data_IF_140877765995
#
_entry.id   IF_140877765995
#
_cell.length_a   1.000
_cell.length_b   1.000
_cell.length_c   1.000
_cell.angle_alpha   90.00
_cell.angle_beta   90.00
_cell.angle_gamma   90.00
#
_symmetry.space_group_name_H-M   'P 1'
#
loop_
_entity.id
_entity.type
_entity.pdbx_description
1 polymer ?
#
# COMPACT_ATOMS: atom_id res chain seq x y z
N UNK A 1 25.15 -5.23 0.32
CA UNK A 1 25.17 -4.65 1.43
C UNK A 1 24.26 -2.97 1.00
N UNK A 2 23.05 -3.31 1.57
CA UNK A 2 21.97 -2.56 1.09
C UNK A 2 22.59 -0.87 1.20
N UNK A 3 22.57 -0.39 0.01
CA UNK A 3 23.23 1.31 0.34
C UNK A 3 21.78 1.68 -0.58
N UNK A 4 21.96 3.65 -0.39
CA UNK A 4 21.24 4.40 -1.55
C UNK A 4 21.79 5.71 -2.04
N UNK A 5 21.60 6.42 -2.80
CA UNK A 5 21.96 7.16 -3.26
C UNK A 5 20.50 8.15 -3.53
N UNK A 6 20.86 9.75 -3.23
CA UNK A 6 19.60 10.61 -3.49
C UNK A 6 20.33 11.92 -4.73
N UNK A 7 19.67 11.80 -5.33
CA UNK A 7 19.51 12.27 -7.08
C UNK A 7 18.42 13.22 -7.15
N UNK A 8 18.33 14.74 -6.80
CA UNK A 8 17.40 15.17 -6.61
C UNK A 8 16.10 14.78 -5.78
N UNK A 9 14.75 14.49 -6.40
CA UNK A 9 13.82 14.27 -5.76
C UNK A 9 13.50 12.33 -5.66
N UNK A 10 14.35 11.88 -5.98
CA UNK A 10 14.65 10.48 -6.45
C UNK A 10 15.52 9.55 -5.15
N UNK A 11 15.22 9.01 -4.46
CA UNK A 11 16.01 7.87 -3.49
C UNK A 11 16.20 6.40 -4.08
N UNK A 12 17.59 6.48 -5.13
CA UNK A 12 17.57 5.19 -5.69
C UNK A 12 18.44 4.01 -4.40
N UNK A 13 17.38 3.08 -4.19
CA UNK A 13 17.80 1.97 -3.43
C UNK A 13 18.22 0.89 -3.77
N UNK A 14 19.57 -0.23 -3.56
CA UNK A 14 20.11 -1.45 -3.84
C UNK A 14 20.81 -2.14 -2.90
N UNK A 15 20.01 -3.28 -2.48
CA UNK A 15 20.23 -4.44 -1.96
C UNK A 15 21.02 -5.79 -2.69
N UNK A 16 21.28 -6.41 -2.28
CA UNK A 16 22.21 -7.61 -2.83
C UNK A 16 20.95 -8.54 -3.80
N UNK A 17 19.54 -8.17 -2.99
CA UNK A 17 18.34 -9.45 -3.96
C UNK A 17 17.30 -8.09 -4.43
N UNK A 18 17.12 -6.44 -3.99
CA UNK A 18 16.22 -5.67 -4.92
C UNK A 18 17.07 -4.69 -5.54
N UNK A 19 16.25 -3.81 -5.94
CA UNK A 19 16.29 -2.22 -6.26
C UNK A 19 15.46 -1.73 -6.52
N UNK A 20 15.19 -0.55 -6.35
CA UNK A 20 14.16 0.06 -6.32
C UNK A 20 14.25 1.78 -6.21
N UNK A 21 13.23 2.86 -6.47
CA UNK A 21 13.04 4.01 -6.57
C UNK A 21 12.08 3.99 -5.66
N UNK A 22 12.39 5.55 -4.79
CA UNK A 22 11.05 6.28 -4.13
C UNK A 22 11.23 7.68 -4.93
N UNK A 23 10.06 8.17 -5.37
CA UNK A 23 10.07 9.20 -5.87
C UNK A 23 9.48 10.17 -5.04
N UNK A 24 10.00 11.41 -4.85
CA UNK A 24 9.45 12.41 -3.54
C UNK A 24 8.49 13.84 -4.20
N UNK A 25 8.82 13.40 -5.49
CA UNK A 25 7.87 14.11 -6.35
C UNK A 25 7.13 13.84 -7.55
N UNK A 26 6.11 14.02 -8.17
CA UNK A 26 5.38 13.87 -8.84
C UNK A 26 4.17 12.68 -8.50
N UNK A 27 4.11 11.32 -8.66
CA UNK A 27 3.43 10.67 -8.11
C UNK A 27 4.60 10.11 -6.71
N UNK A 28 3.98 10.45 -5.65
CA UNK A 28 4.78 10.47 -4.57
C UNK A 28 5.02 9.68 -3.37
N UNK A 29 3.70 8.61 -3.62
CA UNK A 29 4.15 7.59 -2.21
C UNK A 29 4.43 6.63 -2.80
N UNK A 30 5.36 5.47 -1.97
CA UNK A 30 5.47 4.10 -2.20
C UNK A 30 6.83 4.26 -2.98
N UNK A 31 7.14 3.41 -3.93
CA UNK A 31 7.84 2.34 -4.86
C UNK A 31 6.98 3.12 -6.60
N UNK A 32 8.28 3.50 -7.26
CA UNK A 32 7.98 4.30 -8.93
C UNK A 32 7.67 3.07 -9.75
N UNK A 33 6.48 3.31 -10.17
CA UNK A 33 5.80 2.27 -11.41
C UNK A 33 7.36 1.70 -11.69
N UNK A 34 6.81 0.60 -11.89
CA UNK A 34 8.44 -0.64 -12.28
C UNK A 34 9.95 -0.06 -12.65
N UNK A 35 10.19 0.26 -11.44
CA UNK A 35 11.26 0.46 -10.48
C UNK A 35 11.59 -0.70 -9.22
N UNK A 36 10.60 -1.76 -8.77
CA UNK A 36 11.01 -2.45 -8.26
C UNK A 36 11.43 -3.96 -9.10
N UNK A 37 12.86 -4.24 -9.02
CA UNK A 37 13.66 -5.01 -9.63
C UNK A 37 13.59 -6.42 -8.78
N UNK A 38 13.58 -7.78 -8.84
CA UNK A 38 14.07 -9.24 -8.21
C UNK A 38 15.28 -9.08 -8.79
N UNK A 39 16.58 -8.36 -8.51
CA UNK A 39 17.67 -9.33 -8.85
C UNK A 39 18.19 -11.04 -9.00
N UNK A 40 17.03 -11.38 -8.39
CA UNK A 40 17.32 -13.12 -8.83
C UNK A 40 16.79 -13.59 -10.24
N UNK A 41 15.61 -13.28 -10.06
CA UNK A 41 14.85 -13.03 -11.81
C UNK A 41 15.04 -12.52 -12.83
N UNK A 42 15.54 -11.13 -12.59
CA UNK A 42 15.19 -9.92 -13.41
C UNK A 42 14.20 -9.79 -13.85
N UNK A 43 13.02 -9.74 -12.84
CA UNK A 43 11.71 -9.34 -13.45
C UNK A 43 11.90 -7.69 -12.46
N UNK A 44 10.48 -6.87 -13.55
CA UNK A 44 10.25 -5.79 -12.11
C UNK A 44 8.43 -5.88 -11.99
N UNK A 45 8.37 -5.01 -11.60
CA UNK A 45 7.10 -4.65 -11.34
C UNK A 45 5.91 -4.35 -12.59
N UNK A 46 4.76 -4.67 -12.70
CA UNK A 46 4.36 -4.29 -13.90
C UNK A 46 3.54 -2.88 -13.63
N UNK A 47 3.51 -2.53 -12.36
CA UNK A 47 1.95 -1.59 -11.74
C UNK A 47 2.12 0.05 -12.43
N UNK A 48 1.58 0.68 -11.49
CA UNK A 48 1.51 2.34 -11.47
C UNK A 48 2.32 2.67 -10.33
N UNK A 49 3.09 2.11 -9.26
CA UNK A 49 3.62 2.07 -8.55
C UNK A 49 3.55 0.96 -7.52
N UNK A 50 4.37 1.03 -6.14
CA UNK A 50 3.90 -0.06 -4.87
C UNK A 50 3.72 0.34 -3.94
N UNK A 51 2.77 0.37 -2.81
CA UNK A 51 2.33 0.76 -1.79
C UNK A 51 1.93 2.29 -1.71
N UNK A 52 1.15 2.69 -2.65
CA UNK A 52 0.60 3.81 -2.67
C UNK A 52 -0.83 4.74 -1.58
N UNK A 53 -0.62 5.70 -1.04
CA UNK A 53 -1.55 6.15 -0.70
C UNK A 53 -2.48 7.31 -1.01
N UNK A 54 -3.49 7.17 -1.21
CA UNK A 54 -4.67 7.95 -1.51
C UNK A 54 -5.20 8.92 -0.54
N UNK A 55 -6.48 9.00 0.27
CA UNK A 55 -6.89 9.79 1.19
C UNK A 55 -7.59 9.34 2.64
N UNK A 56 -7.79 9.71 2.99
CA UNK A 56 -8.81 9.53 4.60
C UNK A 56 -10.10 9.76 4.20
N UNK A 57 -10.93 8.47 4.12
CA UNK A 57 -12.26 8.39 4.17
C UNK A 57 -12.97 8.14 5.23
N UNK A 58 -14.17 7.81 5.38
CA UNK A 58 -15.28 7.17 6.37
C UNK A 58 -16.59 7.13 5.31
N UNK A 59 -17.29 5.89 6.35
CA UNK A 59 -18.42 5.36 5.56
C UNK A 59 -20.01 5.93 5.61
N UNK A 60 -19.78 7.04 5.07
CA UNK A 60 -20.97 7.97 4.95
C UNK A 60 -21.60 8.69 3.96
N UNK A 61 -22.69 8.76 3.53
CA UNK A 61 -22.89 9.24 2.37
C UNK A 61 -22.73 10.73 2.62
N UNK A 62 -22.29 11.21 0.73
CA UNK A 62 -22.37 12.83 1.33
C UNK A 62 -23.20 13.80 1.35
N UNK A 63 -23.21 14.44 2.23
CA UNK A 63 -24.13 15.83 2.32
C UNK A 63 -25.14 16.60 0.69
N UNK A 64 -26.29 16.56 0.25
CA UNK A 64 -26.50 17.41 -0.35
C UNK A 64 -25.79 18.61 -0.71
N UNK A 65 -25.77 18.72 -2.04
CA UNK A 65 -24.36 20.37 -2.51
C UNK A 65 -23.23 20.24 -2.01
N UNK A 66 -22.89 18.97 -1.57
CA UNK A 66 -21.32 18.67 -1.40
C UNK A 66 -20.33 19.36 -2.97
N UNK A 67 -19.45 19.92 -2.31
CA UNK A 67 -18.53 20.53 -3.71
C UNK A 67 -17.68 19.53 -4.13
N UNK A 68 -17.46 18.22 -3.50
CA UNK A 68 -16.22 17.40 -3.84
C UNK A 68 -16.80 15.99 -3.29
N UNK A 69 -18.20 15.08 -3.90
CA UNK A 69 -18.81 13.90 -3.79
C UNK A 69 -17.80 13.21 -3.94
N UNK A 70 -17.87 11.79 -2.94
CA UNK A 70 -17.36 10.41 -3.60
C UNK A 70 -18.26 10.14 -4.78
N UNK A 71 -18.01 9.94 -5.91
CA UNK A 71 -18.99 9.14 -6.63
C UNK A 71 -18.80 7.68 -6.32
N UNK A 72 -20.47 7.17 -6.68
CA UNK A 72 -20.66 5.98 -5.99
C UNK A 72 -21.87 5.29 -7.48
N UNK A 73 -21.94 4.10 -7.67
CA UNK A 73 -22.77 3.72 -8.53
C UNK A 73 -21.97 3.36 -10.01
N UNK A 74 -21.22 3.68 -10.23
CA UNK A 74 -19.96 3.36 -11.34
C UNK A 74 -19.01 2.21 -11.41
N UNK A 75 -18.61 1.76 -12.48
CA UNK A 75 -17.36 0.80 -12.41
C UNK A 75 -16.05 1.25 -11.69
N UNK A 76 -15.59 2.49 -11.47
CA UNK A 76 -14.76 2.45 -10.70
C UNK A 76 -14.80 2.46 -8.81
N UNK A 77 -16.04 3.17 -8.57
CA UNK A 77 -16.09 3.05 -7.15
C UNK A 77 -17.05 2.32 -6.41
N UNK A 78 -18.09 1.33 -7.27
CA UNK A 78 -18.62 0.28 -7.53
C UNK A 78 -20.28 1.05 -6.68
N UNK A 79 -21.03 0.24 -5.91
CA UNK A 79 -22.30 0.40 -4.83
C UNK A 79 -21.42 0.82 -3.43
N UNK A 80 -20.26 0.91 -3.45
CA UNK A 80 -19.63 1.72 -1.88
C UNK A 80 -19.30 2.66 -1.76
N UNK A 81 -20.21 2.96 -0.70
CA UNK A 81 -20.84 4.33 0.26
C UNK A 81 -19.71 5.23 0.90
N UNK A 82 -18.84 6.04 0.76
CA UNK A 82 -18.14 6.77 0.83
C UNK A 82 -18.14 8.05 1.21
N UNK A 83 -17.66 8.67 2.10
CA UNK A 83 -17.12 10.37 1.94
C UNK A 83 -15.39 10.66 2.21
N UNK A 84 -14.91 11.64 1.58
CA UNK A 84 -13.56 12.27 2.24
C UNK A 84 -13.57 12.65 2.99
N UNK A 85 -13.09 13.05 4.06
CA UNK A 85 -12.43 13.02 5.82
C UNK A 85 -11.80 14.06 5.15
N UNK A 86 -10.33 13.99 4.88
CA UNK A 86 -9.49 14.73 4.56
C UNK A 86 -8.55 14.89 3.08
N UNK A 87 -8.33 15.53 2.73
CA UNK A 87 -7.73 15.57 0.88
C UNK A 87 -6.22 16.30 1.44
N UNK A 88 -5.71 16.44 0.15
CA UNK A 88 -6.24 15.96 -1.01
C UNK A 88 -5.80 14.29 -1.36
N UNK A 89 -6.09 13.33 -2.24
CA UNK A 89 -5.45 12.59 -2.82
C UNK A 89 -3.58 12.77 -3.05
N UNK A 90 -3.00 12.01 -1.99
CA UNK A 90 -1.54 12.20 -1.77
C UNK A 90 -0.86 11.90 -2.68
N UNK A 91 -0.48 10.70 -4.01
CA UNK A 91 -0.41 10.27 -5.06
C UNK A 91 -0.52 10.99 -6.04
N UNK A 92 -1.25 11.73 -6.08
CA UNK A 92 -1.73 12.70 -7.59
C UNK A 92 -1.75 13.90 -7.29
N UNK A 93 -1.83 14.29 -5.90
CA UNK A 93 -1.93 16.53 -5.60
C UNK A 93 -1.46 16.75 -4.84
N UNK A 94 -0.38 16.25 -3.71
CA UNK A 94 0.61 16.13 -2.64
C UNK A 94 1.41 17.22 -3.39
N UNK A 95 1.75 16.63 -4.95
CA UNK A 95 2.78 17.03 -5.43
C UNK A 95 4.46 16.96 -4.99
N UNK A 96 4.73 17.17 -3.87
CA UNK A 96 6.14 16.76 -3.40
C UNK A 96 5.50 15.99 -2.03
N UNK A 97 6.90 15.29 -1.45
CA UNK A 97 6.89 14.78 -0.10
C UNK A 97 7.85 14.84 0.70
N UNK A 98 7.94 15.51 2.01
CA UNK A 98 8.88 15.65 2.86
C UNK A 98 9.68 14.26 3.29
N UNK A 99 10.58 13.94 3.77
CA UNK A 99 11.38 12.29 3.60
C UNK A 99 12.44 13.00 3.91
N UNK A 100 13.21 11.76 4.81
CA UNK A 100 14.12 11.30 5.40
C UNK A 100 14.84 10.03 4.70
N UNK A 101 15.87 9.85 4.84
CA UNK A 101 16.86 8.36 4.50
C UNK A 101 17.53 8.34 5.73
N UNK A 102 17.55 7.12 6.21
CA UNK A 102 18.27 6.61 7.41
C UNK A 102 19.45 4.80 6.42
N UNK A 103 20.38 4.53 6.89
CA UNK A 103 21.22 3.87 6.74
C UNK A 103 22.15 2.94 7.91
N UNK A 104 21.67 1.59 7.93
CA UNK A 104 22.52 0.66 8.61
C UNK A 104 23.11 -0.29 7.88
N UNK A 105 24.14 -1.19 8.67
CA UNK A 105 24.33 -1.84 8.19
C UNK A 105 23.22 -3.57 7.85
N UNK A 106 23.68 -3.02 6.31
CA UNK A 106 22.65 -4.71 6.19
C UNK A 106 21.37 -4.22 5.32
N UNK A 107 20.93 -2.68 5.68
CA UNK A 107 19.58 -2.03 5.91
C UNK A 107 19.54 -0.57 5.17
N UNK A 108 18.25 -0.12 4.23
CA UNK A 108 18.05 1.15 3.82
C UNK A 108 16.61 1.58 4.22
N UNK A 109 16.35 2.58 4.87
CA UNK A 109 14.73 2.72 5.02
C UNK A 109 15.02 4.40 4.70
N UNK A 110 13.46 4.27 4.01
CA UNK A 110 13.14 5.75 3.62
C UNK A 110 11.74 6.24 4.11
N UNK A 111 11.79 7.36 5.14
CA UNK A 111 10.61 7.80 5.60
C UNK A 111 10.05 8.97 4.76
N UNK A 112 9.06 8.76 4.86
CA UNK A 112 8.11 10.00 3.91
C UNK A 112 6.92 10.37 4.78
N UNK A 113 6.48 11.89 4.87
CA UNK A 113 5.33 12.31 5.52
C UNK A 113 4.33 13.49 4.62
N UNK A 114 3.12 13.81 4.65
CA UNK A 114 2.17 14.62 4.71
C UNK A 114 1.30 15.42 5.86
N UNK A 115 1.28 16.29 5.35
CA UNK A 115 -0.01 17.04 6.37
C UNK A 115 -1.13 17.39 5.76
N UNK A 116 -2.10 16.79 5.57
CA UNK A 116 -3.79 17.15 4.95
C UNK A 116 -3.77 18.70 4.97
N UNK A 117 -4.23 19.15 3.90
CA UNK A 117 -4.03 20.81 3.63
C UNK A 117 -5.95 20.99 3.80
N UNK A 118 -6.86 19.96 3.29
CA UNK A 118 -7.95 20.30 3.41
C UNK A 118 -8.89 19.55 4.07
N UNK A 119 -10.07 19.56 4.32
CA UNK A 119 -11.54 18.91 5.12
C UNK A 119 -12.68 18.82 4.55
N UNK A 120 -13.62 18.39 5.16
CA UNK A 120 -14.89 18.48 4.67
C UNK A 120 -15.52 18.47 5.75
N UNK A 121 -16.93 18.85 5.57
CA UNK A 121 -18.19 18.12 6.78
C UNK A 121 -17.72 18.85 8.06
N UNK A 122 -17.31 20.49 8.49
CA UNK A 122 -16.88 20.67 9.41
C UNK A 122 -15.40 20.62 10.16
N UNK A 123 -14.91 19.43 9.50
CA UNK A 123 -13.52 19.29 9.68
C UNK A 123 -12.12 20.44 9.69
N UNK A 124 -11.40 20.00 10.71
CA UNK A 124 -9.96 20.85 10.26
C UNK A 124 -8.88 20.18 9.44
N UNK A 125 -8.20 20.25 8.65
CA UNK A 125 -6.94 19.52 7.57
C UNK A 125 -6.28 19.88 8.72
N UNK A 126 -5.17 18.53 8.47
CA UNK A 126 -3.81 18.39 9.48
C UNK A 126 -3.54 17.00 10.02
N UNK A 127 -3.95 16.36 9.36
CA UNK A 127 -3.97 14.94 10.07
C UNK A 127 -2.34 14.59 9.07
N UNK A 128 -2.09 13.90 9.98
CA UNK A 128 -0.45 13.94 9.89
C UNK A 128 -0.53 12.05 8.76
N UNK A 129 -0.34 12.08 7.53
CA UNK A 129 -0.14 10.74 7.29
C UNK A 129 1.90 10.68 7.25
N UNK A 130 2.36 9.21 8.22
CA UNK A 130 3.90 9.03 7.72
C UNK A 130 3.84 7.69 7.11
N UNK A 131 4.73 7.73 6.40
CA UNK A 131 5.35 5.97 5.58
C UNK A 131 6.47 5.65 5.40
N UNK A 132 6.86 4.69 6.25
CA UNK A 132 8.03 4.21 6.49
C UNK A 132 8.92 2.82 5.63
N UNK A 133 9.47 3.01 4.55
CA UNK A 133 10.06 1.63 3.96
C UNK A 133 11.14 1.27 4.66
N UNK A 134 11.77 -0.21 4.45
CA UNK A 134 12.91 -0.75 4.86
C UNK A 134 13.32 -1.39 4.10
N UNK A 135 14.10 -1.42 3.54
CA UNK A 135 14.77 -2.57 2.06
C UNK A 135 16.24 -3.50 3.34
N UNK A 136 15.89 -4.48 3.05
CA UNK A 136 17.26 -5.29 3.73
C UNK A 136 18.52 -6.50 2.90
N UNK A 137 19.36 -6.35 2.93
CA UNK A 137 20.04 -7.81 2.57
C UNK A 137 19.04 -9.11 2.50
N UNK A 138 19.66 -9.84 1.45
CA UNK A 138 18.66 -11.35 2.01
C UNK A 138 17.40 -11.56 1.34
N UNK A 139 16.83 -10.32 1.31
CA UNK A 139 15.05 -10.01 1.55
C UNK A 139 14.92 -10.01 -0.05
N UNK A 140 14.26 -10.64 -0.87
CA UNK A 140 13.25 -10.26 -1.81
C UNK A 140 12.23 -9.23 -1.70
N UNK A 141 11.80 -8.73 -0.55
CA UNK A 141 10.85 -8.33 -0.29
C UNK A 141 11.27 -6.56 0.57
N UNK A 142 10.26 -5.71 0.93
CA UNK A 142 10.87 -4.69 1.78
C UNK A 142 9.41 -5.16 2.93
N UNK A 143 9.92 -4.08 4.33
CA UNK A 143 8.61 -3.59 4.81
C UNK A 143 8.23 -2.42 5.23
N UNK A 144 7.11 -2.35 4.98
CA UNK A 144 6.54 -0.97 4.87
C UNK A 144 6.01 -0.99 6.03
N UNK A 145 5.33 0.89 6.63
CA UNK A 145 3.94 0.99 7.83
C UNK A 145 3.60 1.99 7.48
N UNK A 146 2.20 2.45 7.59
CA UNK A 146 1.69 3.46 7.28
C UNK A 146 0.95 4.16 8.85
N UNK A 147 1.24 5.02 8.92
CA UNK A 147 1.01 5.74 10.26
C UNK A 147 -0.14 7.18 10.25
N UNK A 148 -1.22 6.99 10.31
CA UNK A 148 -2.10 8.45 10.13
C UNK A 148 -2.28 8.97 11.56
N UNK A 149 -1.84 10.56 12.43
CA UNK A 149 -2.19 10.70 13.83
C UNK A 149 -3.28 11.95 13.07
N UNK A 150 -5.04 11.76 13.31
CA UNK A 150 -5.68 12.59 12.95
C UNK A 150 -5.50 13.69 13.76
N UNK A 151 -6.37 14.53 13.28
CA UNK A 151 -6.49 16.22 13.75
C UNK A 151 -8.26 16.41 14.40
N UNK A 152 -8.77 14.86 13.77
CA UNK A 152 -10.40 15.34 13.96
C UNK A 152 -10.53 13.82 14.61
N UNK A 153 -12.03 13.97 15.53
CA UNK A 153 -12.64 12.94 16.09
C UNK A 153 -13.25 11.96 15.00
N UNK A 154 -12.94 10.78 14.57
CA UNK A 154 -14.02 10.00 13.23
C UNK A 154 -14.32 9.18 13.95
N UNK A 155 -15.76 8.53 13.75
CA UNK A 155 -15.92 7.52 14.57
C UNK A 155 -15.71 5.73 13.53
N UNK A 156 -15.03 6.30 12.35
CA UNK A 156 -14.75 5.18 11.11
C UNK A 156 -13.81 5.80 10.30
N UNK A 157 -12.72 6.13 10.74
CA UNK A 157 -11.75 6.68 9.96
C UNK A 157 -10.94 5.66 9.10
N UNK A 158 -11.11 5.62 7.68
CA UNK A 158 -10.18 4.74 6.78
C UNK A 158 -9.27 5.62 6.11
N UNK A 159 -8.34 4.56 5.85
CA UNK A 159 -6.91 5.35 4.94
C UNK A 159 -7.28 4.36 3.44
N UNK A 160 -7.43 4.41 3.06
CA UNK A 160 -7.09 4.20 1.62
C UNK A 160 -5.84 4.16 0.98
N UNK A 161 -5.37 2.82 0.60
CA UNK A 161 -3.94 2.52 -0.49
C UNK A 161 -4.09 1.62 -1.37
N UNK A 162 -3.15 1.79 -2.19
CA UNK A 162 -2.76 0.91 -3.63
C UNK A 162 -2.12 -0.32 -3.19
N UNK A 163 -2.92 -1.59 -2.67
CA UNK A 163 -1.28 -2.63 -2.22
C UNK A 163 -2.11 -4.17 -2.85
N UNK A 164 -0.80 -4.63 -3.44
CA UNK A 164 0.53 -4.12 -3.77
C UNK A 164 0.77 -2.91 -4.54
N UNK A 165 -0.12 -2.58 -5.66
CA UNK A 165 -0.11 -1.91 -6.04
C UNK A 165 -1.27 -1.93 -7.54
N UNK A 166 -1.68 -1.28 -8.43
CA UNK A 166 -1.92 -1.66 -9.64
C UNK A 166 -1.30 -2.23 -10.73
N UNK A 167 -1.92 -3.01 -11.32
CA UNK A 167 -1.44 -4.05 -12.24
C UNK A 167 -2.03 -3.66 -13.85
N UNK A 168 -0.53 -2.89 -14.54
CA UNK A 168 -1.28 -2.94 -15.68
C UNK A 168 -1.14 -4.13 -16.97
N UNK A 169 -2.14 -4.43 -17.71
CA UNK A 169 -1.85 -5.45 -18.68
C UNK A 169 -2.85 -5.04 -19.74
N UNK A 170 -2.47 -5.46 -21.44
CA UNK A 170 -3.60 -5.40 -22.27
C UNK A 170 -3.92 -7.09 -22.50
N UNK A 171 -4.98 -6.82 -22.13
CA UNK A 171 -6.23 -8.18 -22.14
C UNK A 171 -5.34 -9.68 -21.12
N UNK A 172 -4.78 -9.43 -20.38
CA UNK A 172 -4.18 -10.27 -19.42
C UNK A 172 -2.82 -10.82 -20.03
N UNK A 173 -1.93 -10.38 -20.95
CA UNK A 173 -1.23 -10.63 -21.58
C UNK A 173 0.39 -10.80 -20.62
N UNK A 174 0.56 -9.73 -19.22
CA UNK A 174 1.90 -9.55 -18.52
C UNK A 174 1.39 -10.58 -17.41
N UNK A 175 0.49 -11.02 -16.89
CA UNK A 175 0.49 -11.95 -16.26
C UNK A 175 -0.43 -12.90 -16.26
N UNK A 176 -0.30 -14.00 -14.94
CA UNK A 176 -1.00 -15.46 -15.46
C UNK A 176 -2.37 -15.69 -14.06
N UNK A 177 -2.53 -15.43 -12.98
CA UNK A 177 -3.27 -15.15 -12.43
C UNK A 177 -2.92 -14.55 -11.24
N UNK A 178 -3.83 -14.29 -10.22
CA UNK A 178 -4.07 -13.24 -9.09
C UNK A 178 -4.90 -13.54 -7.94
N UNK A 179 -4.19 -13.78 -6.87
CA UNK A 179 -4.36 -14.64 -5.55
C UNK A 179 -4.70 -13.24 -4.64
N UNK A 180 -5.81 -13.82 -3.79
CA UNK A 180 -6.14 -12.71 -2.89
C UNK A 180 -6.54 -14.01 -1.88
N UNK A 181 -5.79 -13.95 -0.45
CA UNK A 181 -6.17 -14.63 0.62
C UNK A 181 -7.71 -15.02 1.18
N UNK A 182 -8.35 -13.53 0.63
CA UNK A 182 -9.94 -14.04 1.15
C UNK A 182 -10.77 -14.65 -0.03
N UNK A 183 -10.07 -14.35 -1.09
CA UNK A 183 -11.21 -14.95 -2.49
C UNK A 183 -10.40 -15.78 -3.53
N UNK A 184 -9.54 -16.51 -2.90
CA UNK A 184 -8.34 -17.50 -3.69
C UNK A 184 -7.87 -17.03 -5.25
N UNK A 185 -7.82 -17.74 -5.88
CA UNK A 185 -7.10 -17.71 -7.18
C UNK A 185 -7.72 -17.22 -8.24
N UNK A 186 -7.78 -16.45 -9.25
CA UNK A 186 -8.63 -16.34 -10.18
C UNK A 186 -7.21 -16.12 -11.51
N UNK A 187 -7.70 -16.77 -12.88
CA UNK A 187 -6.71 -16.48 -13.99
C UNK A 187 -6.40 -14.91 -14.27
N UNK A 188 -5.55 -14.64 -15.67
CA UNK A 188 -5.71 -13.25 -15.82
C UNK A 188 -7.43 -13.31 -16.93
N UNK A 189 -7.51 -14.18 -17.31
CA UNK A 189 -9.01 -14.14 -18.54
C UNK A 189 -10.63 -13.90 -17.38
N UNK A 190 -10.30 -13.56 -16.00
CA UNK A 190 -11.20 -12.80 -15.21
C UNK A 190 -11.28 -11.70 -15.24
N UNK A 191 -10.00 -11.17 -15.92
CA UNK A 191 -10.14 -9.16 -15.77
C UNK A 191 -10.47 -8.87 -17.26
N UNK A 192 -10.15 -9.50 -18.22
CA UNK A 192 -10.67 -8.89 -19.61
C UNK A 192 -11.37 -7.73 -19.63
N UNK A 193 -12.62 -8.00 -18.84
CA UNK A 193 -13.82 -6.86 -18.84
C UNK A 193 -13.59 -6.85 -17.52
N UNK A 194 -13.83 -5.14 -17.99
CA UNK A 194 -14.22 -4.30 -16.90
C UNK A 194 -15.55 -4.74 -16.04
N UNK A 195 -15.22 -4.47 -14.41
CA UNK A 195 -16.20 -4.39 -13.72
C UNK A 195 -15.91 -3.92 -11.96
N UNK A 196 -16.98 -3.62 -11.18
CA UNK A 196 -16.74 -2.41 -10.63
C UNK A 196 -16.72 -3.22 -9.02
N UNK A 197 -15.69 -2.50 -8.08
CA UNK A 197 -15.04 -3.05 -7.16
C UNK A 197 -15.82 -3.92 -6.29
N UNK A 198 -17.04 -3.54 -6.29
CA UNK A 198 -18.42 -4.82 -5.19
C UNK A 198 -18.70 -5.98 -5.89
N UNK A 199 -18.77 -6.03 -7.48
CA UNK A 199 -19.44 -7.02 -8.16
C UNK A 199 -18.54 -8.64 -7.72
N UNK A 200 -17.19 -8.59 -7.32
CA UNK A 200 -16.46 -10.12 -7.43
C UNK A 200 -15.95 -10.29 -6.14
N UNK A 201 -14.81 -9.31 -6.26
CA UNK A 201 -13.95 -9.62 -5.31
C UNK A 201 -13.76 -8.69 -4.13
N UNK A 202 -14.45 -8.45 -3.48
CA UNK A 202 -14.48 -7.33 -2.30
C UNK A 202 -14.82 -8.46 -1.31
N UNK A 203 -13.69 -7.51 -0.11
CA UNK A 203 -13.17 -7.89 1.64
C UNK A 203 -14.17 -6.77 2.06
N UNK A 204 -15.71 -7.25 3.36
CA UNK A 204 -15.49 -6.21 4.41
C UNK A 204 -15.04 -6.96 5.63
N UNK A 205 -14.55 -6.24 6.29
CA UNK A 205 -13.94 -6.85 7.69
C UNK A 205 -15.52 -7.15 8.21
N UNK A 206 -15.30 -7.99 8.92
CA UNK A 206 -16.28 -9.04 10.05
C UNK A 206 -15.66 -9.09 11.41
N UNK A 207 -15.56 -8.46 12.29
CA UNK A 207 -14.67 -8.80 13.50
C UNK A 207 -15.06 -10.03 13.76
N UNK A 208 -15.98 -11.18 13.80
CA UNK A 208 -16.10 -12.33 13.91
C UNK A 208 -15.30 -13.14 12.89
N UNK A 209 -14.77 -13.01 11.96
CA UNK A 209 -14.50 -14.05 10.79
C UNK A 209 -13.32 -13.36 10.30
N UNK A 210 -12.22 -12.52 10.83
CA UNK A 210 -11.18 -11.66 10.48
C UNK A 210 -10.21 -13.05 9.46
N UNK A 211 -9.85 -13.14 8.19
CA UNK A 211 -9.11 -13.78 7.58
C UNK A 211 -7.95 -14.29 8.36
N UNK A 212 -7.15 -15.35 8.38
CA UNK A 212 -5.46 -15.62 9.18
C UNK A 212 -4.73 -15.05 8.23
N UNK A 213 -4.98 -14.49 7.20
CA UNK A 213 -4.21 -13.44 6.03
C UNK A 213 -4.44 -12.15 5.99
N UNK A 214 -4.02 -11.41 4.99
CA UNK A 214 -4.54 -10.12 4.60
C UNK A 214 -3.11 -10.76 3.18
N UNK A 215 -3.20 -11.23 2.35
CA UNK A 215 -1.97 -11.23 1.07
C UNK A 215 -3.13 -11.27 -0.44
N UNK A 216 -2.12 -10.43 -1.02
CA UNK A 216 -3.23 -9.75 -1.99
C UNK A 216 -1.39 -10.00 -3.03
N UNK A 217 -1.61 -10.71 -4.32
CA UNK A 217 -0.77 -11.12 -5.46
C UNK A 217 -1.15 -11.60 -6.83
N UNK A 218 -0.19 -10.90 -7.34
CA UNK A 218 -0.69 -11.22 -8.92
C UNK A 218 1.28 -12.00 -9.36
N UNK A 219 1.07 -13.34 -10.52
CA UNK A 219 1.66 -13.75 -11.04
C UNK A 219 2.25 -13.37 -11.99
N UNK A 220 3.76 -12.51 -12.60
CA UNK A 220 3.77 -12.26 -13.89
C UNK A 220 4.31 -13.47 -14.62
N UNK A 221 4.07 -13.46 -15.89
CA UNK A 221 4.83 -14.36 -16.73
C UNK A 221 6.21 -13.69 -17.13
N UNK A 222 6.62 -14.28 -17.42
CA UNK A 222 8.70 -14.63 -17.81
C UNK A 222 8.54 -15.45 -18.60
N UNK A 223 9.51 -14.87 -19.69
CA UNK A 223 9.45 -15.68 -21.18
C UNK A 223 8.53 -16.55 -21.53
N UNK A 224 7.28 -16.36 -21.15
CA UNK A 224 6.21 -17.16 -21.67
C UNK A 224 5.13 -18.06 -21.05
N UNK A 225 6.11 -18.36 -19.68
CA UNK A 225 5.71 -18.86 -18.75
C UNK A 225 5.87 -18.25 -17.28
N UNK A 226 5.02 -19.38 -16.30
CA UNK A 226 4.76 -18.93 -15.05
C UNK A 226 6.37 -18.62 -14.22
N UNK A 227 5.71 -17.04 -14.09
CA UNK A 227 7.34 -16.31 -13.33
C UNK A 227 6.74 -16.22 -12.04
N UNK A 228 7.57 -15.55 -10.80
CA UNK A 228 7.42 -14.79 -9.37
C UNK A 228 6.31 -14.42 -9.13
N UNK A 229 5.78 -14.59 -8.07
CA UNK A 229 4.60 -13.53 -7.22
C UNK A 229 5.18 -12.52 -7.35
N UNK A 230 4.74 -11.54 -7.48
CA UNK A 230 4.16 -9.73 -6.78
C UNK A 230 3.25 -9.78 -5.61
N UNK A 231 3.80 -9.90 -4.36
CA UNK A 231 2.87 -9.66 -3.24
C UNK A 231 2.77 -8.31 -2.68
N UNK A 232 1.88 -8.30 -1.86
CA UNK A 232 1.12 -7.44 -0.88
C UNK A 232 1.00 -7.84 0.48
N UNK A 233 1.22 -7.86 1.41
CA UNK A 233 1.29 -8.58 2.77
C UNK A 233 0.84 -7.87 3.86
N UNK A 234 -0.70 -7.59 4.51
CA UNK A 234 -1.29 -6.89 5.72
C UNK A 234 -0.54 -7.65 6.92
N UNK A 235 0.42 -7.57 7.54
CA UNK A 235 1.32 -8.10 9.00
C UNK A 235 0.13 -8.06 9.93
N UNK A 236 -0.66 -7.77 9.92
CA UNK A 236 -2.51 -7.81 10.99
C UNK A 236 -3.51 -7.70 10.01
N UNK A 237 -4.25 -8.75 9.85
CA UNK A 237 -5.64 -8.80 8.81
C UNK A 237 -6.43 -7.86 9.78
N UNK A 238 -6.65 -8.23 10.89
CA UNK A 238 -7.11 -7.35 11.49
C UNK A 238 -7.92 -5.97 11.14
N UNK A 239 -6.30 -5.34 11.00
CA UNK A 239 -6.66 -4.08 10.15
C UNK A 239 -7.38 -3.23 9.03
N UNK A 240 -7.07 -4.18 8.20
CA UNK A 240 -8.12 -4.29 7.10
C UNK A 240 -9.67 -4.49 7.49
N UNK A 241 -10.09 -2.85 7.17
CA UNK A 241 -11.70 -2.41 6.92
C UNK A 241 -12.38 -2.89 5.68
N UNK A 242 -11.86 -2.81 4.55
CA UNK A 242 -12.18 -3.38 2.96
C UNK A 242 -11.03 -3.61 2.55
N UNK A 243 -11.58 -4.45 1.41
CA UNK A 243 -10.29 -4.79 0.50
C UNK A 243 -10.85 -4.90 -1.03
N UNK A 244 -10.53 -5.21 -2.13
CA UNK A 244 -10.87 -5.17 -2.99
C UNK A 244 -10.13 -4.95 -4.65
N UNK A 245 -9.98 -6.07 -5.33
CA UNK A 245 -9.30 -6.65 -6.85
C UNK A 245 -10.61 -6.40 -7.67
N UNK A 246 -10.37 -5.35 -8.84
CA UNK A 246 -10.99 -5.02 -9.68
C UNK A 246 -10.35 -4.99 -11.62
N UNK A 247 -11.21 -4.88 -12.23
CA UNK A 247 -11.15 -4.20 -13.34
C UNK A 247 -11.68 -3.06 -14.16
N UNK A 248 -10.60 -2.08 -14.37
CA UNK A 248 -11.42 -0.85 -15.31
C UNK A 248 -10.19 -0.41 -16.16
N UNK A 249 -10.19 -1.03 -16.92
CA UNK A 249 -8.77 -0.80 -17.97
C UNK A 249 -7.46 -1.15 -17.35
N UNK A 250 -7.19 -1.66 -16.01
CA UNK A 250 -5.88 -2.03 -15.38
C UNK A 250 -6.58 -2.58 -14.36
N UNK A 251 -6.21 -3.63 -13.54
CA UNK A 251 -6.21 -4.51 -12.49
C UNK A 251 -5.85 -3.36 -11.29
N UNK A 252 -6.96 -2.78 -10.64
CA UNK A 252 -6.98 -2.26 -9.31
C UNK A 252 -7.29 -3.37 -7.88
N UNK A 253 -6.09 -2.79 -7.43
CA UNK A 253 -5.66 -3.24 -6.08
C UNK A 253 -5.79 -2.43 -5.00
N UNK A 254 -7.29 -2.33 -3.97
CA UNK A 254 -7.43 -1.05 -3.56
C UNK A 254 -7.67 -2.02 -2.42
N UNK A 255 -6.36 -1.40 -1.30
CA UNK A 255 -7.67 -1.90 0.65
C UNK A 255 -7.71 -0.75 1.51
N UNK A 256 -8.53 -0.13 2.31
CA UNK A 256 -8.86 0.45 3.23
C UNK A 256 -8.56 -0.54 4.72
N UNK A 257 -7.28 0.42 5.28
CA UNK A 257 -6.71 0.23 6.73
C UNK A 257 -7.96 1.06 7.43
N UNK A 258 -7.98 0.59 9.12
CA UNK A 258 -9.00 1.38 10.15
C UNK A 258 -9.71 0.85 9.84
N UNK A 259 -11.38 1.82 9.86
CA UNK A 259 -12.43 1.78 9.56
C UNK A 259 -13.20 2.05 11.55
N UNK A 260 -12.13 2.18 12.08
CA UNK A 260 -12.57 2.19 13.90
C UNK A 260 -13.21 3.76 14.06
N UNK A 261 -12.93 3.91 15.45
CA UNK A 261 -13.18 4.84 15.95
C UNK A 261 -11.95 5.37 16.44
N UNK A 262 -11.66 6.81 16.46
CA UNK A 262 -10.05 7.60 16.06
C UNK A 262 -10.23 8.87 16.76
N UNK A 263 -9.79 9.15 17.75
CA UNK A 263 -9.96 10.65 18.61
C UNK A 263 -8.99 11.25 17.99
N UNK A 264 -9.26 12.79 18.25
CA UNK A 264 -8.37 13.57 17.78
C UNK A 264 -7.01 14.06 18.93
N UNK A 265 -6.14 13.69 18.07
CA UNK A 265 -4.56 13.54 18.75
C UNK A 265 -4.25 11.86 18.43
N UNK A 266 -4.97 10.57 18.48
CA UNK A 266 -5.25 9.78 18.20
C UNK A 266 -4.41 9.02 17.04
N UNK A 267 -3.41 8.11 16.66
CA UNK A 267 -2.78 7.55 15.77
C UNK A 267 -3.34 6.14 15.27
N UNK A 268 -3.98 5.77 14.13
CA UNK A 268 -3.54 4.50 13.64
C UNK A 268 -3.24 4.60 12.74
N UNK A 269 -2.65 3.00 12.15
CA UNK A 269 -1.61 2.47 11.15
C UNK A 269 -1.57 0.87 10.72
N UNK A 270 -0.86 0.52 9.77
CA UNK A 270 -0.58 -0.91 9.66
C UNK A 270 0.77 -1.12 9.14
N UNK A 271 1.46 -2.55 9.31
CA UNK A 271 2.75 -2.60 8.46
C UNK A 271 2.63 -4.18 7.35
N UNK A 272 3.21 -3.76 6.68
CA UNK A 272 3.23 -5.16 5.37
C UNK A 272 4.95 -5.25 4.91
N UNK A 273 4.56 -6.10 4.42
CA UNK A 273 5.67 -6.61 3.53
C UNK A 273 5.15 -6.70 1.72
N UNK A 274 6.29 -6.16 1.14
CA UNK A 274 5.79 -6.03 -0.26
C UNK A 274 6.88 -6.48 -1.15
N UNK A 275 6.64 -7.26 -2.19
CA UNK A 275 7.79 -7.53 -3.02
C UNK A 275 7.70 -9.43 -3.64
N UNK A 276 8.77 -10.00 -3.83
CA UNK A 276 8.66 -10.87 -4.39
C UNK A 276 8.73 -12.18 -4.22
N UNK A 277 7.71 -13.61 -4.16
CA UNK A 277 7.84 -15.05 -3.87
C UNK A 277 7.79 -16.07 -5.02
N UNK A 278 8.33 -16.50 -4.60
CA UNK A 278 8.74 -17.71 -5.58
C UNK A 278 7.19 -18.35 -6.15
N UNK A 279 6.28 -18.45 -4.84
CA UNK A 279 5.52 -19.41 -4.49
C UNK A 279 4.22 -18.74 -3.24
N UNK A 280 2.93 -18.66 -3.23
CA UNK A 280 2.10 -18.32 -2.51
C UNK A 280 2.48 -18.50 -0.93
N UNK A 281 3.28 -20.01 -0.70
CA UNK A 281 3.38 -20.40 0.85
C UNK A 281 4.53 -19.45 0.92
N UNK A 282 5.47 -18.90 0.20
CA UNK A 282 6.55 -18.43 0.63
C UNK A 282 5.80 -16.76 1.51
N UNK A 283 4.86 -16.21 0.64
CA UNK A 283 4.25 -14.95 1.00
C UNK A 283 3.33 -15.58 2.74
N UNK A 284 2.85 -16.73 2.59
CA UNK A 284 1.90 -16.94 4.17
C UNK A 284 3.39 -17.18 5.30
N UNK A 285 4.46 -17.68 4.87
CA UNK A 285 5.53 -18.08 5.90
C UNK A 285 5.57 -16.64 6.11
N UNK A 286 5.73 -15.75 4.82
CA UNK A 286 6.45 -14.47 5.85
C UNK A 286 5.16 -13.49 6.53
N UNK A 287 3.90 -13.91 6.15
CA UNK A 287 2.65 -13.42 7.08
C UNK A 287 3.00 -13.99 8.37
N UNK A 288 3.45 -15.28 8.63
CA UNK A 288 3.73 -15.85 9.81
C UNK A 288 4.28 -15.38 10.80
N UNK A 289 5.54 -15.17 10.23
CA UNK A 289 6.94 -14.64 10.67
C UNK A 289 6.66 -12.83 11.24
N UNK A 290 5.87 -12.56 11.03
CA UNK A 290 5.52 -11.18 10.66
C UNK A 290 3.78 -10.95 11.85
N UNK A 291 3.23 -12.09 12.21
CA UNK A 291 2.13 -11.92 12.36
C UNK A 291 1.95 -10.62 13.76
N UNK A 292 0.80 -9.67 13.86
CA UNK A 292 0.30 -9.05 14.39
C UNK A 292 1.42 -7.38 14.35
N UNK A 293 2.34 -7.20 13.61
CA UNK A 293 3.01 -6.09 13.66
C UNK A 293 2.50 -5.40 12.78
N UNK A 294 2.26 -3.73 13.88
CA UNK A 294 1.34 -3.14 13.43
C UNK A 294 1.99 -1.86 12.77
N UNK A 295 3.55 -1.79 13.22
CA UNK A 295 4.19 -0.78 12.46
C UNK A 295 5.50 -1.04 12.76
N UNK A 296 6.40 0.37 11.99
CA UNK A 296 8.17 0.70 11.97
C UNK A 296 8.11 1.43 12.41
N UNK A 297 9.11 1.30 13.67
CA UNK A 297 9.67 2.51 14.37
C UNK A 297 11.49 2.84 13.78
N UNK A 298 11.82 4.08 13.81
CA UNK A 298 13.19 4.14 13.52
C UNK A 298 13.83 4.93 14.07
N UNK A 299 14.88 4.84 14.63
CA UNK A 299 15.60 5.02 16.17
C UNK A 299 17.40 5.50 15.97
N UNK A 300 17.37 6.07 17.31
CA UNK A 300 18.67 6.69 16.94
C UNK A 300 19.11 8.00 16.34
N UNK A 301 20.23 8.79 16.63
CA UNK A 301 20.64 9.89 16.15
C UNK A 301 21.69 9.94 15.11
N UNK A 302 21.57 10.73 13.99
CA UNK A 302 23.18 11.11 13.35
C UNK A 302 24.16 11.43 14.02
N UNK A 303 24.33 12.06 15.33
CA UNK A 303 25.65 12.11 16.04
C UNK A 303 26.13 10.74 16.53
N UNK A 304 25.23 10.22 16.44
CA UNK A 304 25.95 8.43 17.59
C UNK A 304 26.47 7.51 16.15
N UNK A 305 25.68 7.69 15.13
CA UNK A 305 26.17 6.83 14.32
C UNK A 305 24.71 5.44 14.31
N UNK A 306 24.68 4.98 15.65
CA UNK A 306 23.81 3.91 16.04
C UNK A 306 22.33 4.20 15.27
N UNK A 307 21.92 4.54 14.05
CA UNK A 307 20.60 4.07 13.39
C UNK A 307 20.38 2.56 13.71
N UNK A 308 18.72 2.56 14.25
CA UNK A 308 18.63 1.37 14.20
C UNK A 308 17.08 1.19 13.63
N UNK A 309 16.39 0.23 13.28
CA UNK A 309 14.74 -0.11 12.95
C UNK A 309 14.20 -0.98 13.75
N UNK A 310 13.09 -0.84 14.49
CA UNK A 310 12.18 -2.17 14.72
C UNK A 310 10.73 -2.15 14.20
N UNK A 311 10.18 -3.19 14.63
CA UNK A 311 8.92 -3.36 14.59
C UNK A 311 8.45 -3.42 15.44
N UNK A 312 6.87 -3.12 15.90
CA UNK A 312 6.25 -3.08 17.22
C UNK A 312 5.08 -3.29 16.11
N UNK A 313 3.83 -3.70 17.59
CA UNK A 313 2.97 -4.59 18.00
C UNK A 313 1.80 -4.26 18.50
#
# INVERSE_FOLDING_TARGET
>A
MASCTIDGSTVIIDTDLLSAEVHTEGYVSGIKAQTLLDKTTGVRDLGHGLHIVDFLLEPLQDEPGCSLPYHHGDVTHGDIVKRYVELPQICTKARKLAFEVSEGDGWVAVRQWFRYTEATYGRRPGSLWEQTMVFQDGLRYFLSSDRITSVNTVPQLTLRIDMPGHLKHDAGDSFERIYLSYGGTSPAAAFVEDFPPDARNLYRRNDSTIPDYMIRAYQVRQEGAEGPWLAGITLDPGIVSEAWCHQRGYVCFIEEIGGRPVAAGESFGAAYAVGWFDRIQDARATADEYRGVAGIELSGTEETGDRRWSLYR
#
